data_IF_918439529103
#
_entry.id   IF_918439529103
#
_cell.length_a   1.000
_cell.length_b   1.000
_cell.length_c   1.000
_cell.angle_alpha   90.00
_cell.angle_beta   90.00
_cell.angle_gamma   90.00
#
_symmetry.space_group_name_H-M   'P 1'
#
loop_
_entity.id
_entity.type
_entity.pdbx_description
1 polymer ?
#
# COMPACT_ATOMS: atom_id res chain seq x y z
N UNK A 1 -13.08 -2.51 -4.17
CA UNK A 1 -11.99 -3.79 -3.30
C UNK A 1 -11.33 -3.68 -2.01
N UNK A 2 -10.60 -2.42 -1.24
CA UNK A 2 -10.69 -2.25 -0.22
C UNK A 2 -12.21 -1.97 0.96
N UNK A 3 -12.81 -1.39 0.28
CA UNK A 3 -14.13 -0.73 0.50
C UNK A 3 -15.03 -2.44 0.81
N UNK A 4 -15.25 -3.19 -0.08
CA UNK A 4 -15.46 -4.83 -0.34
C UNK A 4 -14.77 -5.51 0.85
N UNK A 5 -13.36 -5.60 1.08
CA UNK A 5 -12.94 -6.14 1.95
C UNK A 5 -12.97 -6.11 3.09
N UNK A 6 -13.60 -4.55 3.56
CA UNK A 6 -13.82 -4.07 5.10
C UNK A 6 -15.44 -4.19 5.36
N UNK A 7 -15.74 -4.83 4.20
CA UNK A 7 -17.17 -4.89 3.72
C UNK A 7 -18.44 -3.41 4.43
N UNK A 8 -17.66 -2.59 3.74
CA UNK A 8 -17.99 -1.30 3.93
C UNK A 8 -19.82 -1.23 3.22
N UNK A 9 -21.12 -0.43 3.93
CA UNK A 9 -22.12 -0.51 3.56
C UNK A 9 -22.02 0.69 2.33
N UNK A 10 -22.90 0.78 1.02
CA UNK A 10 -22.51 1.58 0.10
C UNK A 10 -22.49 2.97 0.63
N UNK A 11 -23.12 3.58 1.49
CA UNK A 11 -23.07 4.63 2.21
C UNK A 11 -22.13 5.06 2.42
N UNK A 12 -21.11 4.59 3.62
CA UNK A 12 -20.15 4.39 4.39
C UNK A 12 -18.94 4.74 3.35
N UNK A 13 -19.25 3.48 2.14
CA UNK A 13 -17.82 3.93 0.69
C UNK A 13 -18.03 5.08 0.33
N UNK A 14 -19.23 5.78 0.01
CA UNK A 14 -19.50 7.14 -0.68
C UNK A 14 -18.68 8.39 0.48
N UNK A 15 -18.98 8.30 1.71
CA UNK A 15 -18.57 8.86 2.68
C UNK A 15 -17.11 8.73 2.30
N UNK A 16 -16.19 7.34 2.91
CA UNK A 16 -15.03 7.27 2.66
C UNK A 16 -14.88 7.66 1.00
N UNK A 17 -14.89 7.51 -0.04
CA UNK A 17 -14.78 8.05 -0.71
C UNK A 17 -14.29 9.73 -1.33
N UNK A 18 -15.59 10.29 -0.62
CA UNK A 18 -15.54 11.96 -1.00
C UNK A 18 -14.65 12.30 0.64
N UNK A 19 -14.60 11.41 1.68
CA UNK A 19 -12.96 12.06 2.73
C UNK A 19 -12.09 12.06 1.63
N UNK A 20 -11.56 11.25 0.92
CA UNK A 20 -10.73 10.93 0.54
C UNK A 20 -10.20 12.40 -0.40
N UNK A 21 -11.02 12.46 -1.56
CA UNK A 21 -11.34 13.72 -2.52
C UNK A 21 -10.92 14.88 -1.71
N UNK A 22 -11.94 15.12 -0.57
CA UNK A 22 -11.70 16.14 0.30
C UNK A 22 -10.11 16.38 0.50
N UNK A 23 -9.72 15.32 1.53
CA UNK A 23 -8.41 15.32 2.18
C UNK A 23 -7.31 16.04 0.98
N UNK A 24 -7.45 14.91 -0.65
CA UNK A 24 -6.55 16.06 -1.90
C UNK A 24 -6.31 16.89 -2.00
N UNK A 25 -7.79 17.35 -2.02
CA UNK A 25 -8.32 19.16 -2.19
C UNK A 25 -7.81 20.38 -1.44
N UNK A 26 -7.50 19.62 -0.05
CA UNK A 26 -6.67 20.47 0.66
C UNK A 26 -5.54 20.09 1.09
N UNK A 27 -4.90 19.33 0.64
CA UNK A 27 -3.45 19.00 0.85
C UNK A 27 -2.94 20.00 0.20
N UNK A 28 -1.64 20.79 0.62
CA UNK A 28 -0.51 21.39 0.35
C UNK A 28 0.11 20.72 -1.00
N UNK A 29 0.04 21.63 -2.33
CA UNK A 29 1.24 21.50 -3.37
C UNK A 29 2.37 20.77 -2.83
N UNK A 30 2.36 19.60 -4.11
CA UNK A 30 3.67 18.70 -4.02
C UNK A 30 3.78 17.82 -2.87
N UNK A 31 2.70 18.04 -1.96
CA UNK A 31 2.46 16.45 -0.97
C UNK A 31 2.35 15.02 -1.90
N UNK A 32 2.96 14.13 -1.09
CA UNK A 32 2.48 12.84 -1.42
C UNK A 32 1.92 11.75 -0.84
N UNK A 33 1.13 10.98 -1.20
CA UNK A 33 -0.30 10.42 -0.89
C UNK A 33 -0.07 8.86 -1.14
N UNK A 34 -0.01 7.74 -0.78
CA UNK A 34 -0.74 6.72 -0.96
C UNK A 34 -2.15 6.63 -0.71
N UNK A 35 -2.96 6.74 -1.89
CA UNK A 35 -4.53 7.05 -1.98
C UNK A 35 -5.37 5.25 -0.89
N UNK A 36 -4.74 4.55 -1.46
CA UNK A 36 -4.66 2.85 -0.89
C UNK A 36 -4.75 2.73 0.41
N UNK A 37 -3.81 3.35 0.60
CA UNK A 37 -3.28 3.04 2.25
C UNK A 37 -4.01 4.26 2.80
N UNK A 38 -4.32 5.92 2.87
CA UNK A 38 -5.37 6.38 3.51
C UNK A 38 -6.59 5.96 3.37
N UNK A 39 -7.49 5.30 2.25
CA UNK A 39 -8.16 4.64 2.05
C UNK A 39 -8.70 3.83 3.07
N UNK A 40 -7.44 2.58 3.21
CA UNK A 40 -7.28 1.79 4.29
C UNK A 40 -7.56 1.95 5.95
N UNK A 41 -6.39 3.28 6.17
CA UNK A 41 -6.50 3.99 7.92
C UNK A 41 -8.26 4.42 7.70
N UNK A 42 -8.97 5.01 6.58
CA UNK A 42 -10.07 5.22 7.17
C UNK A 42 -11.17 4.62 6.96
N UNK A 43 -11.19 2.89 6.53
CA UNK A 43 -11.86 1.96 6.56
C UNK A 43 -11.50 1.46 8.16
N UNK A 44 -10.15 1.50 8.49
CA UNK A 44 -10.23 0.57 9.95
C UNK A 44 -10.75 2.18 11.51
N UNK A 45 -10.56 3.31 10.74
CA UNK A 45 -11.45 4.26 12.02
C UNK A 45 -12.78 4.65 11.55
N UNK A 46 -13.62 3.67 10.76
CA UNK A 46 -14.65 3.60 10.58
C UNK A 46 -15.39 2.63 10.97
N UNK A 47 -14.46 1.23 10.99
CA UNK A 47 -14.82 -0.01 11.59
C UNK A 47 -14.90 0.30 13.21
N UNK A 48 -13.85 0.75 13.55
CA UNK A 48 -13.30 0.68 14.89
C UNK A 48 -12.43 2.02 15.67
N UNK A 49 -12.72 3.54 15.90
CA UNK A 49 -11.91 4.25 15.96
C UNK A 49 -11.19 4.33 16.77
N UNK A 50 -10.99 3.25 18.00
CA UNK A 50 -10.59 2.94 18.98
C UNK A 50 -9.62 1.74 18.59
N UNK A 51 -9.87 0.68 18.05
CA UNK A 51 -8.56 0.37 16.80
C UNK A 51 -7.73 0.78 16.21
N UNK A 52 -8.34 1.89 15.36
CA UNK A 52 -7.51 2.50 14.71
C UNK A 52 -6.59 3.64 15.26
N UNK A 53 -6.83 3.82 16.38
CA UNK A 53 -6.24 4.88 17.64
C UNK A 53 -4.74 3.87 18.02
N UNK A 54 -5.01 3.05 18.51
CA UNK A 54 -3.97 1.51 18.77
C UNK A 54 -2.97 1.77 17.82
N UNK A 55 -3.19 1.37 16.30
CA UNK A 55 -2.78 1.07 15.35
C UNK A 55 -1.97 1.84 14.81
N UNK A 56 -2.44 3.29 15.15
CA UNK A 56 -2.11 4.40 14.75
C UNK A 56 -0.40 5.27 16.19
N UNK A 57 -1.00 4.70 16.65
CA UNK A 57 0.01 4.84 18.37
C UNK A 57 0.90 3.75 18.63
N UNK A 58 1.50 2.90 17.95
CA UNK A 58 2.05 1.93 17.90
C UNK A 58 2.15 1.33 19.37
N UNK A 59 0.70 1.23 19.57
CA UNK A 59 0.64 0.16 20.83
C UNK A 59 -0.35 -0.76 20.28
N UNK A 60 -0.51 -1.09 19.00
CA UNK A 60 -1.17 -2.03 18.96
C UNK A 60 -0.81 -3.67 18.77
N UNK A 61 -1.07 -4.53 19.83
CA UNK A 61 -1.17 -5.49 20.19
C UNK A 61 -1.92 -6.46 20.04
N UNK A 62 -1.82 -7.73 19.07
CA UNK A 62 -2.91 -9.09 18.65
C UNK A 62 -1.87 -10.14 19.17
N UNK A 63 -3.19 -10.99 19.78
CA UNK A 63 -2.65 -12.65 20.06
C UNK A 63 -3.97 -13.14 18.90
N UNK A 64 -2.57 -14.42 18.64
CA UNK A 64 -3.43 -15.36 17.85
C UNK A 64 -4.66 -16.16 19.46
N UNK A 65 -4.86 -17.34 18.70
CA UNK A 65 -5.55 -18.40 19.17
C UNK A 65 -5.14 -19.41 20.18
N UNK A 66 -3.81 -19.07 20.16
CA UNK A 66 -2.92 -20.06 20.98
C UNK A 66 -1.83 -18.88 21.97
N UNK A 67 -2.43 -17.61 22.33
CA UNK A 67 -2.32 -16.56 23.22
C UNK A 67 -0.61 -16.29 22.43
N UNK A 68 -0.03 -16.17 21.00
CA UNK A 68 0.70 -15.97 20.68
C UNK A 68 0.65 -14.91 20.12
N UNK A 69 1.65 -13.48 20.53
CA UNK A 69 1.85 -12.50 20.25
C UNK A 69 2.14 -12.36 18.93
N UNK A 70 1.46 -11.72 17.52
CA UNK A 70 1.71 -11.19 16.43
C UNK A 70 1.69 -9.85 15.95
N UNK A 71 1.29 -9.10 16.81
CA UNK A 71 1.17 -7.68 16.12
C UNK A 71 -0.22 -7.57 14.98
N UNK A 72 0.16 -6.26 14.45
CA UNK A 72 -0.58 -5.64 12.99
C UNK A 72 -0.55 -6.56 12.33
N UNK A 73 0.91 -7.34 11.64
CA UNK A 73 0.69 -8.35 10.21
C UNK A 73 0.06 -9.50 10.81
N UNK A 74 -0.11 -9.88 11.70
CA UNK A 74 -0.94 -11.21 11.97
C UNK A 74 -2.88 -11.22 12.81
N UNK A 75 -2.68 -9.39 13.04
CA UNK A 75 -4.44 -9.34 12.93
C UNK A 75 -5.09 -9.14 11.65
N UNK A 76 -3.75 -8.53 10.24
CA UNK A 76 -4.42 -8.23 8.85
C UNK A 76 -4.16 -9.79 8.20
N UNK A 77 -3.20 -10.51 8.34
CA UNK A 77 -3.62 -11.85 8.20
C UNK A 77 -4.96 -12.44 8.73
N UNK A 78 -4.88 -12.70 9.88
CA UNK A 78 -6.74 -13.12 10.44
C UNK A 78 -7.94 -12.20 9.60
N UNK A 79 -7.47 -11.33 9.76
CA UNK A 79 -8.70 -10.17 9.07
C UNK A 79 -9.32 -10.55 8.26
N UNK A 80 -8.02 -10.62 7.25
CA UNK A 80 -8.48 -10.66 5.79
C UNK A 80 -7.61 -12.21 5.08
N UNK A 81 -7.39 -12.87 5.82
CA UNK A 81 -7.56 -14.66 5.06
C UNK A 81 -8.04 -14.97 4.32
N UNK A 82 -9.34 -14.48 4.25
CA UNK A 82 -10.44 -15.61 3.39
C UNK A 82 -10.79 -14.33 2.22
N UNK A 83 -10.14 -12.65 2.27
CA UNK A 83 -10.40 -12.54 0.99
C UNK A 83 -8.89 -12.32 -0.02
N UNK A 84 -9.21 -12.94 -1.18
CA UNK A 84 -8.55 -13.34 -2.67
C UNK A 84 -8.09 -12.97 -3.49
N UNK A 85 -8.42 -11.39 -3.27
CA UNK A 85 -8.68 -10.73 -4.37
C UNK A 85 -7.16 -9.86 -4.65
N UNK A 86 -7.21 -9.51 -5.91
CA UNK A 86 -5.99 -8.67 -6.43
C UNK A 86 -5.93 -7.35 -6.49
N UNK A 87 -4.97 -7.02 -6.26
CA UNK A 87 -5.38 -4.82 -7.22
C UNK A 87 -4.63 -5.32 -8.43
N UNK A 88 -5.35 -4.43 -9.29
CA UNK A 88 -4.90 -4.72 -10.69
C UNK A 88 -4.47 -3.14 -11.19
N UNK A 89 -3.24 -3.62 -11.78
CA UNK A 89 -1.99 -2.24 -11.73
C UNK A 89 -1.94 -2.00 -13.12
N UNK A 90 -2.64 -1.46 -14.16
CA UNK A 90 -2.50 -1.02 -15.58
C UNK A 90 -1.74 -0.07 -15.46
N UNK A 91 -0.11 -0.48 -16.33
CA UNK A 91 0.73 0.57 -16.53
C UNK A 91 1.94 -0.03 -17.74
N UNK A 92 2.67 0.93 -18.30
CA UNK A 92 3.33 0.23 -19.28
C UNK A 92 5.04 0.75 -18.21
N UNK A 93 5.64 -0.71 -18.19
CA UNK A 93 6.82 -0.28 -17.50
C UNK A 93 7.96 0.12 -18.01
N UNK A 94 8.00 -0.28 -19.69
CA UNK A 94 8.78 0.40 -20.74
C UNK A 94 8.99 2.26 -20.78
N UNK A 95 7.64 2.61 -20.27
CA UNK A 95 8.18 4.10 -20.70
C UNK A 95 8.91 4.77 -19.53
N UNK A 96 8.40 4.01 -17.85
CA UNK A 96 8.72 4.85 -16.84
C UNK A 96 10.17 4.06 -16.04
N UNK A 97 10.13 3.09 -16.54
CA UNK A 97 11.43 2.53 -16.24
C UNK A 97 11.54 1.46 -17.12
N UNK A 98 12.59 2.31 -18.67
CA UNK A 98 13.04 1.96 -19.63
C UNK A 98 14.14 0.59 -19.46
N UNK A 99 14.89 0.70 -18.15
CA UNK A 99 16.00 0.10 -17.84
C UNK A 99 15.66 -0.07 -16.59
N UNK A 100 16.78 -1.20 -15.94
CA UNK A 100 16.98 -1.72 -14.85
C UNK A 100 18.07 -1.26 -14.30
N UNK A 101 18.27 -0.45 -13.07
CA UNK A 101 19.65 0.09 -12.14
C UNK A 101 19.87 -1.30 -10.88
N UNK A 102 20.70 -2.07 -11.56
CA UNK A 102 21.16 -2.82 -10.30
C UNK A 102 22.66 -2.66 -9.75
N UNK A 103 23.35 -3.12 -9.05
CA UNK A 103 24.29 -2.70 -9.16
C UNK A 103 25.86 -3.30 -9.53
N UNK A 104 25.64 -4.89 -10.14
CA UNK A 104 26.74 -5.43 -10.70
C UNK A 104 26.57 -4.79 -11.94
N UNK A 105 25.56 -4.23 -12.92
CA UNK A 105 25.28 -4.25 -14.53
C UNK A 105 24.39 -3.11 -14.31
N UNK A 106 24.62 -1.97 -14.70
CA UNK A 106 23.79 -1.12 -14.67
C UNK A 106 23.51 -0.89 -16.22
N UNK A 107 21.65 -0.33 -16.28
CA UNK A 107 21.20 -0.14 -17.33
C UNK A 107 21.09 -1.50 -18.26
N UNK A 108 20.59 -2.31 -17.90
CA UNK A 108 19.93 -3.36 -18.73
C UNK A 108 18.52 -2.80 -19.45
N UNK A 109 18.06 -3.37 -20.50
CA UNK A 109 16.83 -3.31 -20.93
C UNK A 109 15.76 -4.01 -20.32
N UNK A 110 14.83 -2.76 -20.07
CA UNK A 110 13.35 -3.73 -19.07
C UNK A 110 12.52 -4.20 -20.46
N UNK A 111 12.47 -4.98 -20.96
CA UNK A 111 11.50 -6.21 -21.69
C UNK A 111 10.00 -6.92 -20.92
N UNK A 112 9.51 -5.77 -19.72
CA UNK A 112 8.07 -6.03 -19.44
C UNK A 112 7.25 -5.49 -20.27
N UNK A 113 6.21 -6.28 -20.88
CA UNK A 113 5.04 -5.35 -21.75
C UNK A 113 4.14 -4.48 -20.69
N UNK A 114 3.60 -3.69 -21.77
CA UNK A 114 2.28 -2.97 -21.20
C UNK A 114 1.45 -4.30 -20.93
N UNK A 115 0.40 -4.11 -19.98
CA UNK A 115 -0.66 -4.48 -19.61
C UNK A 115 -0.81 -4.81 -17.59
N UNK A 116 -2.29 -5.38 -17.86
CA UNK A 116 -2.28 -5.53 -16.10
C UNK A 116 -1.51 -6.37 -15.37
N UNK A 117 -0.80 -5.87 -13.99
CA UNK A 117 -0.09 -6.71 -13.03
C UNK A 117 -0.83 -6.76 -11.98
N UNK A 118 -1.31 -7.78 -11.12
CA UNK A 118 -1.91 -8.40 -10.23
C UNK A 118 -0.77 -8.04 -8.78
N UNK A 119 -1.32 -7.78 -8.01
CA UNK A 119 -0.65 -7.25 -6.58
C UNK A 119 -1.67 -7.84 -5.55
N UNK A 120 -1.44 -9.21 -4.39
CA UNK A 120 -2.24 -9.50 -3.94
C UNK A 120 -2.32 -8.93 -2.95
N UNK A 121 -4.20 -8.56 -2.61
CA UNK A 121 -4.47 -7.48 -1.42
C UNK A 121 -3.93 -7.76 0.25
N UNK A 122 -3.88 -8.80 0.46
CA UNK A 122 -3.10 -9.33 1.94
C UNK A 122 -1.88 -9.06 2.04
N UNK A 123 -0.68 -8.94 0.66
CA UNK A 123 0.50 -8.84 0.91
C UNK A 123 0.61 -7.23 1.18
N UNK A 124 -0.16 -6.42 -0.03
CA UNK A 124 -0.22 -5.11 0.21
C UNK A 124 -0.45 -4.28 1.43
N UNK A 125 -1.64 -5.34 1.89
CA UNK A 125 -1.89 -4.18 3.42
C UNK A 125 -0.97 -4.99 4.44
N UNK A 126 -0.12 -6.14 4.37
CA UNK A 126 0.90 -6.62 5.30
C UNK A 126 1.92 -6.10 5.25
N UNK A 127 2.36 -5.37 3.67
CA UNK A 127 3.47 -4.66 3.80
C UNK A 127 3.10 -3.16 4.10
N UNK A 128 2.34 -2.74 3.51
CA UNK A 128 1.84 -1.57 4.05
C UNK A 128 1.59 -1.41 5.92
N UNK A 129 1.35 -2.35 6.71
CA UNK A 129 2.00 -2.27 7.71
C UNK A 129 3.03 -2.44 8.94
N UNK A 130 3.87 -2.98 7.71
CA UNK A 130 5.44 -3.38 8.34
C UNK A 130 6.29 -1.63 7.91
N UNK A 131 5.41 -0.79 6.63
CA UNK A 131 6.20 0.28 6.68
C UNK A 131 5.91 1.07 7.68
N UNK A 132 5.10 0.85 8.73
CA UNK A 132 4.40 2.15 9.53
C UNK A 132 4.06 1.88 10.86
N UNK A 133 4.31 1.01 11.21
CA UNK A 133 3.56 0.17 12.67
C UNK A 133 5.67 0.37 13.30
N UNK A 134 5.80 -0.17 14.41
CA UNK A 134 7.38 -0.16 14.87
C UNK A 134 7.92 -1.23 14.82
N UNK A 135 7.74 -2.19 13.86
CA UNK A 135 8.81 -3.13 12.98
C UNK A 135 9.85 -2.59 12.40
N UNK A 136 9.42 -0.84 11.82
CA UNK A 136 10.48 0.22 11.41
C UNK A 136 11.54 0.63 12.24
N UNK A 137 12.59 -0.35 12.26
CA UNK A 137 13.82 -0.21 12.82
C UNK A 137 14.34 0.50 12.30
N UNK A 138 14.06 0.81 11.16
CA UNK A 138 15.25 1.29 9.77
C UNK A 138 15.16 0.61 8.94
N UNK A 139 14.83 -1.02 9.04
CA UNK A 139 15.28 -2.07 8.32
C UNK A 139 13.83 -2.07 7.22
N UNK A 140 14.27 -2.64 5.43
CA UNK A 140 13.50 -3.09 4.60
C UNK A 140 12.00 -2.72 4.86
N UNK A 141 11.03 -1.98 4.17
CA UNK A 141 9.90 -2.26 3.45
C UNK A 141 10.34 -3.42 2.87
N UNK A 142 9.75 -4.87 3.87
CA UNK A 142 9.98 -5.81 2.71
C UNK A 142 8.61 -5.96 2.33
N UNK A 143 8.46 -5.66 0.97
CA UNK A 143 7.25 -6.26 0.16
C UNK A 143 7.98 -7.86 0.02
N UNK A 144 7.16 -8.97 0.72
CA UNK A 144 7.78 -10.16 1.43
C UNK A 144 7.75 -11.15 0.33
N UNK A 145 7.68 -10.83 -1.13
CA UNK A 145 7.51 -11.49 -2.22
C UNK A 145 8.47 -12.81 -2.56
N UNK A 146 9.68 -12.23 -2.61
CA UNK A 146 10.87 -13.10 -2.45
C UNK A 146 11.76 -13.19 -1.57
N UNK A 147 13.08 -13.47 -1.03
CA UNK A 147 14.19 -13.58 -0.40
C UNK A 147 15.12 -13.07 -1.12
N UNK A 148 15.01 -11.08 -0.22
CA UNK A 148 15.82 -10.52 -0.78
C UNK A 148 17.31 -10.63 0.28
N UNK A 149 17.62 -11.51 0.63
CA UNK A 149 18.95 -12.11 1.81
C UNK A 149 19.90 -12.00 0.64
N UNK A 150 20.66 -11.45 -0.06
CA UNK A 150 21.73 -11.35 -0.56
C UNK A 150 22.28 -10.56 -1.50
N UNK A 151 21.26 -9.79 -1.81
CA UNK A 151 21.44 -8.56 -3.38
C UNK A 151 21.64 -7.27 -2.77
N UNK A 152 23.13 -6.81 -2.79
CA UNK A 152 23.74 -5.65 -2.81
C UNK A 152 22.84 -4.29 -3.28
N UNK A 153 22.80 -3.40 -2.71
CA UNK A 153 22.75 -2.07 -3.30
C UNK A 153 21.40 -1.28 -3.05
N UNK A 154 21.11 -0.19 -3.01
CA UNK A 154 19.79 0.74 -2.45
C UNK A 154 18.55 -0.30 -2.54
N UNK A 155 17.42 0.18 -1.66
CA UNK A 155 16.17 -0.86 -1.47
C UNK A 155 15.43 -0.55 -2.67
N UNK A 156 15.75 0.83 -3.76
CA UNK A 156 15.37 0.61 -5.23
C UNK A 156 15.92 -0.83 -5.83
N UNK A 157 17.05 -0.60 -5.98
CA UNK A 157 18.08 -1.04 -6.42
C UNK A 157 18.04 -2.76 -6.40
N UNK A 158 17.71 -3.27 -5.50
CA UNK A 158 17.14 -4.99 -4.76
C UNK A 158 16.13 -5.22 -5.97
N UNK A 159 15.17 -4.66 -5.49
CA UNK A 159 13.21 -4.39 -5.99
C UNK A 159 13.69 -4.48 -7.85
N UNK A 160 14.57 -3.80 -8.53
CA UNK A 160 14.90 -3.91 -9.65
C UNK A 160 15.65 -4.88 -10.16
N UNK A 161 16.72 -5.74 -9.16
CA UNK A 161 17.45 -6.58 -9.40
C UNK A 161 16.82 -7.58 -9.42
N UNK A 162 15.48 -8.11 -8.33
CA UNK A 162 14.60 -8.99 -8.55
C UNK A 162 13.85 -9.17 -10.05
N UNK A 163 13.45 -8.20 -10.63
CA UNK A 163 12.91 -7.84 -11.42
C UNK A 163 13.79 -8.11 -12.52
N UNK A 164 14.74 -7.55 -12.59
CA UNK A 164 15.59 -8.24 -13.77
C UNK A 164 15.91 -9.83 -13.77
N UNK A 165 15.88 -10.47 -12.64
CA UNK A 165 16.19 -11.85 -12.47
C UNK A 165 14.79 -12.58 -12.98
N UNK A 166 13.69 -12.20 -12.73
CA UNK A 166 12.53 -12.84 -12.80
C UNK A 166 12.40 -12.57 -14.35
N UNK A 167 12.49 -11.59 -14.67
CA UNK A 167 12.82 -11.31 -16.53
C UNK A 167 13.69 -12.28 -17.46
N UNK A 168 14.83 -12.32 -16.86
CA UNK A 168 15.91 -13.62 -17.29
C UNK A 168 15.01 -15.02 -17.32
N UNK A 169 14.14 -15.16 -15.81
CA UNK A 169 13.70 -16.26 -16.38
C UNK A 169 12.35 -16.50 -16.59
N UNK A 170 11.21 -16.00 -17.53
CA UNK A 170 10.29 -15.63 -18.49
C UNK A 170 10.66 -17.06 -19.63
N UNK A 171 10.22 -17.76 -19.66
CA UNK A 171 10.35 -18.06 -21.13
C UNK A 171 9.78 -17.63 -22.26
N UNK A 172 9.77 -17.97 -23.42
CA UNK A 172 9.25 -17.24 -24.70
C UNK A 172 7.76 -17.43 -24.55
N UNK A 173 7.39 -18.31 -23.78
CA UNK A 173 6.05 -18.42 -23.55
C UNK A 173 5.21 -18.23 -22.72
N UNK A 174 5.40 -17.28 -21.24
CA UNK A 174 5.17 -16.74 -20.38
C UNK A 174 4.14 -15.35 -21.02
N UNK A 175 3.87 -15.33 -21.83
CA UNK A 175 3.02 -14.53 -21.98
C UNK A 175 1.71 -14.36 -21.51
N UNK A 176 1.15 -15.17 -20.10
CA UNK A 176 -0.06 -15.07 -20.08
C UNK A 176 -0.09 -13.74 -19.03
N UNK A 177 -0.83 -13.16 -19.51
CA UNK A 177 -1.70 -11.62 -18.70
C UNK A 177 -2.91 -12.53 -17.78
N UNK A 178 -3.09 -12.33 -16.66
CA UNK A 178 -2.37 -10.80 -16.08
C UNK A 178 -1.00 -11.13 -15.36
N UNK A 179 -0.08 -10.80 -15.31
CA UNK A 179 1.26 -10.11 -14.47
C UNK A 179 1.18 -10.64 -13.00
N UNK A 180 2.54 -11.26 -12.41
CA UNK A 180 2.00 -11.52 -11.20
C UNK A 180 2.79 -10.78 -10.74
N UNK A 181 3.55 -10.05 -11.37
CA UNK A 181 5.31 -9.44 -10.67
C UNK A 181 4.82 -7.82 -10.25
N UNK A 182 3.56 -7.74 -9.88
CA UNK A 182 3.13 -6.26 -10.02
C UNK A 182 3.60 -5.52 -8.11
N UNK A 183 3.10 -6.38 -7.30
CA UNK A 183 3.79 -5.94 -6.00
C UNK A 183 5.19 -5.40 -5.99
N UNK A 184 6.39 -6.27 -7.26
CA UNK A 184 7.66 -5.44 -7.23
C UNK A 184 7.51 -4.48 -7.91
N UNK A 185 6.57 -4.48 -8.98
CA UNK A 185 6.62 -2.87 -9.71
C UNK A 185 5.76 -1.92 -8.89
N UNK A 186 5.41 -2.26 -8.12
CA UNK A 186 4.63 -1.32 -6.66
C UNK A 186 5.69 -0.67 -5.74
N UNK A 187 6.09 -1.61 -5.25
CA UNK A 187 7.94 -1.42 -4.88
C UNK A 187 8.47 -0.49 -5.49
N UNK A 188 8.74 -1.15 -6.68
CA UNK A 188 10.00 -0.11 -7.45
C UNK A 188 9.55 1.41 -7.18
N UNK A 189 7.95 1.68 -7.67
CA UNK A 189 7.68 2.53 -7.94
C UNK A 189 7.54 3.62 -6.00
N UNK A 190 6.98 2.71 -5.08
CA UNK A 190 7.34 3.29 -3.95
C UNK A 190 8.57 4.00 -3.51
N UNK A 191 9.61 3.40 -4.07
CA UNK A 191 10.88 4.00 -3.64
C UNK A 191 11.47 5.12 -5.03
N UNK A 192 10.99 4.66 -5.79
CA UNK A 192 11.31 6.22 -6.95
C UNK A 192 10.84 7.37 -6.70
N UNK A 193 9.40 6.83 -5.87
CA UNK A 193 8.67 7.97 -5.83
C UNK A 193 8.73 9.13 -4.34
N UNK A 194 9.48 8.07 -3.85
CA UNK A 194 9.98 8.59 -2.13
C UNK A 194 8.80 8.55 -0.91
N UNK A 195 7.52 7.24 -1.92
CA UNK A 195 6.68 7.12 -0.50
C UNK A 195 6.68 6.98 0.68
N UNK A 196 7.97 6.04 1.19
CA UNK A 196 8.54 5.52 1.97
C UNK A 196 8.89 7.02 3.11
N UNK A 197 9.10 8.44 2.73
CA UNK A 197 9.30 9.33 3.59
C UNK A 197 7.82 10.07 3.99
N UNK A 198 6.73 9.37 3.44
CA UNK A 198 5.16 10.29 4.26
C UNK A 198 5.28 9.45 5.78
N UNK A 199 5.23 9.79 6.67
CA UNK A 199 5.02 9.24 8.32
C UNK A 199 3.73 8.53 8.29
N UNK A 200 3.43 7.71 9.48
CA UNK A 200 2.13 6.93 9.61
C UNK A 200 1.88 8.55 10.41
N UNK A 201 2.77 9.10 11.18
CA UNK A 201 1.67 10.23 11.95
C UNK A 201 0.99 11.42 10.63
N UNK A 202 1.82 11.36 9.24
CA UNK A 202 1.51 12.36 8.55
C UNK A 202 -0.08 11.58 8.17
N UNK A 203 -0.15 10.73 8.06
CA UNK A 203 -1.63 9.96 7.29
C UNK A 203 -2.56 10.01 8.40
N UNK A 204 -2.43 9.77 9.93
CA UNK A 204 -3.07 10.18 10.73
C UNK A 204 -3.70 11.83 10.83
N UNK A 205 -2.75 12.53 10.69
CA UNK A 205 -3.53 13.61 10.36
C UNK A 205 -4.20 13.83 9.17
N UNK A 206 -3.97 13.35 7.91
CA UNK A 206 -5.02 12.99 7.00
C UNK A 206 -6.17 12.73 7.14
N UNK A 207 -6.11 11.35 8.28
CA UNK A 207 -7.60 10.85 8.85
C UNK A 207 -8.08 11.35 9.68
N UNK A 208 -7.43 12.85 10.65
CA UNK A 208 -7.93 13.46 11.37
C UNK A 208 -9.16 14.94 10.03
N UNK A 209 -8.19 14.82 9.54
CA UNK A 209 -8.69 15.98 8.55
C UNK A 209 -9.71 15.66 7.97
N UNK A 210 -9.69 14.44 7.34
CA UNK A 210 -10.96 13.82 6.51
C UNK A 210 -12.18 14.29 7.59
N UNK A 211 -12.23 13.71 8.61
CA UNK A 211 -12.98 13.80 10.08
C UNK A 211 -13.87 14.56 10.31
N UNK A 212 -12.37 15.94 10.13
CA UNK A 212 -12.80 17.35 10.55
C UNK A 212 -13.65 17.91 9.27
N UNK A 213 -13.21 17.53 8.17
CA UNK A 213 -14.16 17.95 7.01
C UNK A 213 -15.38 17.67 7.49
N UNK A 214 -15.97 16.39 7.40
CA UNK A 214 -17.10 15.86 7.67
C UNK A 214 -18.47 16.50 8.11
N UNK A 215 -17.39 17.17 9.38
CA UNK A 215 -18.30 17.82 10.50
C UNK A 215 -18.65 19.69 9.91
N UNK A 216 -17.88 19.96 8.98
CA UNK A 216 -17.90 21.38 8.73
C UNK A 216 -19.28 21.10 7.00
N UNK A 217 -19.04 20.14 6.30
CA UNK A 217 -19.95 20.09 5.58
C UNK A 217 -21.70 19.36 6.40
N UNK A 218 -21.18 18.74 7.40
CA UNK A 218 -22.69 18.48 8.34
C UNK A 218 -22.96 19.78 8.63
N UNK A 219 -22.84 20.92 8.97
CA UNK A 219 -23.39 21.89 9.91
C UNK A 219 -23.90 23.05 8.47
N UNK A 220 -23.39 22.47 7.34
CA UNK A 220 -23.88 24.03 6.14
C UNK A 220 -25.23 23.52 5.67
N UNK A 221 -25.92 22.11 5.62
CA UNK A 221 -27.06 21.52 5.79
C UNK A 221 -28.22 22.01 6.62
N UNK A 222 -27.89 22.39 7.90
CA UNK A 222 -28.95 22.62 9.04
C UNK A 222 -29.88 23.91 8.65
N UNK A 223 -28.98 24.43 7.89
CA UNK A 223 -29.46 26.14 7.98
C UNK A 223 -30.11 26.50 6.86
N UNK A 224 -31.18 25.96 6.37
CA UNK A 224 -31.96 25.90 5.19
C UNK A 224 -33.68 25.43 5.80
N UNK A 225 -34.67 25.67 7.19
CA UNK A 225 -35.79 25.48 7.26
C UNK A 225 -36.76 26.86 7.02
#
# INVERSE_FOLDING_TARGET
MILDAFKMPPRTAIQIADRVIATLSNMPKGSKIDILMLTTLLCFNEEDSKQFQRIISDDFSYKDKNDKEKGITGYIENRFSHYKSDFEMHFNPQIDHPKFDVVQRPFRENNYPEGTYLIPFLNYLQDLCSIYTSAYDGSMIKFSLLGTSGIEGTKYQRAQAELYEKQQRRGKYDIEKPFSEGALWLETLYYQGCFYDVTLSKYADYVELASALDWIDGDTSSDNA
#
